data_IF_499178451002
#
_entry.id   IF_499178451002
#
_cell.length_a   1.000
_cell.length_b   1.000
_cell.length_c   1.000
_cell.angle_alpha   90.00
_cell.angle_beta   90.00
_cell.angle_gamma   90.00
#
_symmetry.space_group_name_H-M   'P 1'
#
loop_
_entity.id
_entity.type
_entity.pdbx_description
1 polymer ?
#
# COMPACT_ATOMS: atom_id res chain seq x y z
N UNK A 1 26.95 -24.67 6.33
CA UNK A 1 25.89 -23.24 6.27
C UNK A 1 26.73 -22.12 6.85
N UNK A 2 26.96 -21.09 5.92
CA UNK A 2 28.21 -20.71 5.19
C UNK A 2 28.09 -19.35 6.09
N UNK A 3 29.54 -19.23 6.81
CA UNK A 3 30.44 -18.16 7.60
C UNK A 3 29.94 -16.72 7.39
N UNK A 4 28.69 -16.42 6.86
CA UNK A 4 28.09 -15.13 6.50
C UNK A 4 27.53 -14.74 8.03
N UNK A 5 28.27 -13.42 8.91
CA UNK A 5 27.85 -12.31 9.73
C UNK A 5 26.55 -12.04 9.94
N UNK A 6 25.73 -11.83 10.59
CA UNK A 6 24.32 -11.63 10.56
C UNK A 6 24.80 -9.70 10.30
N UNK A 7 23.79 -9.38 9.69
CA UNK A 7 24.23 -8.30 9.12
C UNK A 7 22.91 -7.12 9.73
N UNK A 8 23.34 -5.79 10.25
CA UNK A 8 21.77 -4.83 10.76
C UNK A 8 21.10 -4.39 9.41
N UNK A 9 20.14 -4.42 9.45
CA UNK A 9 19.41 -3.82 8.39
C UNK A 9 19.72 -2.32 7.68
N UNK A 10 20.45 -1.86 8.59
CA UNK A 10 20.36 0.11 8.38
C UNK A 10 21.84 -0.21 7.63
N UNK A 11 22.57 -1.21 8.00
CA UNK A 11 23.99 -1.29 6.94
C UNK A 11 23.85 -1.59 5.75
N UNK A 12 22.39 -2.48 5.03
CA UNK A 12 22.51 -2.77 4.39
C UNK A 12 22.41 -1.13 3.36
N UNK A 13 21.62 -0.54 3.61
CA UNK A 13 21.27 0.88 2.69
C UNK A 13 22.28 1.33 2.60
N UNK A 14 23.57 1.30 3.09
CA UNK A 14 24.93 1.69 2.48
C UNK A 14 25.95 0.68 1.33
N UNK A 15 25.29 -0.39 1.54
CA UNK A 15 26.32 -0.97 0.89
C UNK A 15 26.47 -0.91 -0.89
N UNK A 16 27.16 -1.02 -1.44
CA UNK A 16 27.40 -0.47 -2.57
C UNK A 16 26.51 -1.25 -4.14
N UNK A 17 25.97 -2.93 -3.33
CA UNK A 17 25.03 -3.56 -4.24
C UNK A 17 24.05 -2.78 -4.22
N UNK A 18 23.36 -2.34 -3.50
CA UNK A 18 22.25 -1.47 -2.89
C UNK A 18 22.48 -0.53 -3.80
N UNK A 19 21.52 -0.24 -5.02
CA UNK A 19 20.62 0.85 -5.77
C UNK A 19 19.47 1.23 -5.49
N UNK A 20 19.62 2.52 -5.36
CA UNK A 20 18.47 3.25 -5.08
C UNK A 20 18.26 3.76 -6.09
N UNK A 21 16.46 4.06 -7.31
CA UNK A 21 16.12 4.19 -8.12
C UNK A 21 14.98 5.07 -7.79
N UNK A 22 14.37 6.19 -8.54
CA UNK A 22 13.19 6.60 -8.57
C UNK A 22 12.03 6.13 -8.86
N UNK A 23 11.13 5.57 -7.78
CA UNK A 23 9.58 5.13 -8.38
C UNK A 23 8.99 5.83 -8.11
N UNK A 24 7.80 5.68 -9.01
CA UNK A 24 5.90 6.37 -8.55
C UNK A 24 6.07 4.98 -7.95
N UNK A 25 5.22 5.07 -6.54
CA UNK A 25 4.90 4.20 -5.84
C UNK A 25 3.04 4.28 -6.02
N UNK A 26 2.61 5.65 -5.84
CA UNK A 26 1.32 5.86 -6.39
C UNK A 26 0.75 7.10 -6.99
N UNK A 27 -0.44 7.47 -7.84
CA UNK A 27 -0.73 8.68 -7.96
C UNK A 27 -2.10 8.85 -6.63
N UNK A 28 -1.92 10.31 -6.37
CA UNK A 28 -2.41 11.06 -5.85
C UNK A 28 -3.48 12.26 -6.32
N UNK A 29 -4.06 12.84 -5.62
CA UNK A 29 -4.84 14.04 -6.05
C UNK A 29 -3.93 15.44 -5.90
N UNK A 30 -2.57 15.32 -6.25
CA UNK A 30 -1.45 16.50 -5.88
C UNK A 30 -0.46 15.75 -7.33
N UNK A 31 -0.79 15.00 -8.05
CA UNK A 31 -0.05 14.08 -9.11
C UNK A 31 1.03 12.83 -8.65
N UNK A 32 2.01 12.63 -9.40
CA UNK A 32 2.61 11.05 -8.76
C UNK A 32 3.14 10.97 -7.55
N UNK A 33 3.10 10.13 -6.54
CA UNK A 33 3.93 10.01 -5.49
C UNK A 33 5.46 9.46 -5.51
N UNK A 34 6.26 9.79 -5.70
CA UNK A 34 7.90 9.37 -6.12
C UNK A 34 8.33 9.38 -5.09
N UNK A 35 9.54 8.25 -4.78
CA UNK A 35 10.24 7.90 -3.49
C UNK A 35 11.39 7.62 -4.02
N UNK A 36 12.45 7.59 -3.69
CA UNK A 36 13.52 6.57 -3.93
C UNK A 36 13.62 5.50 -3.25
N UNK A 37 13.95 4.69 -3.93
CA UNK A 37 13.51 2.78 -3.46
C UNK A 37 14.81 2.27 -3.93
N UNK A 38 14.76 0.77 -3.23
CA UNK A 38 15.68 -0.33 -3.62
C UNK A 38 15.30 -1.76 -3.02
N UNK A 39 15.80 -2.78 -3.72
CA UNK A 39 15.36 -3.85 -3.22
C UNK A 39 16.30 -4.65 -3.53
N UNK A 40 16.35 -5.60 -2.21
CA UNK A 40 17.86 -6.76 -1.99
C UNK A 40 17.18 -8.03 -1.97
N UNK A 41 17.22 -9.42 -2.30
CA UNK A 41 17.24 -10.30 -1.91
C UNK A 41 18.30 -10.56 -0.57
N UNK A 42 17.59 -11.01 0.70
CA UNK A 42 18.27 -11.16 1.81
C UNK A 42 17.65 -12.71 2.66
N UNK A 43 18.71 -13.09 3.29
CA UNK A 43 18.22 -14.37 3.87
C UNK A 43 17.57 -13.59 6.04
N UNK A 44 16.58 -13.58 5.81
CA UNK A 44 16.09 -13.28 7.46
C UNK A 44 16.20 -15.04 8.16
N UNK A 45 16.14 -14.15 9.44
CA UNK A 45 15.81 -15.17 10.51
C UNK A 45 14.87 -14.66 10.93
N UNK A 46 13.75 -15.52 11.04
CA UNK A 46 12.26 -15.61 11.42
C UNK A 46 11.94 -16.23 13.05
N UNK A 47 11.36 -15.62 13.51
CA UNK A 47 10.85 -16.12 15.04
C UNK A 47 10.90 -17.50 15.82
N UNK A 48 11.66 -18.18 14.86
CA UNK A 48 11.60 -19.63 15.25
C UNK A 48 13.38 -20.49 14.84
N UNK A 49 13.72 -19.19 14.58
CA UNK A 49 15.33 -19.52 13.83
C UNK A 49 15.26 -19.90 12.56
N UNK A 50 14.19 -19.86 12.14
CA UNK A 50 13.71 -20.27 10.46
C UNK A 50 14.48 -19.16 9.40
N UNK A 51 15.70 -19.97 9.01
CA UNK A 51 16.35 -18.94 7.91
C UNK A 51 15.47 -19.06 6.32
N UNK A 52 14.73 -17.47 5.87
CA UNK A 52 14.12 -17.65 5.37
C UNK A 52 14.50 -16.44 3.96
N UNK A 53 14.46 -16.67 2.57
CA UNK A 53 14.88 -16.47 1.11
C UNK A 53 13.54 -15.13 1.29
N UNK A 54 14.21 -13.80 0.92
CA UNK A 54 12.63 -12.73 0.60
C UNK A 54 13.32 -11.16 0.57
N UNK A 55 12.04 -10.32 0.00
CA UNK A 55 12.85 -9.62 -0.86
C UNK A 55 12.47 -8.42 0.08
N UNK A 56 14.13 -7.55 0.80
CA UNK A 56 13.96 -6.55 1.62
C UNK A 56 13.87 -5.31 0.38
N UNK A 57 12.36 -4.44 0.83
CA UNK A 57 12.68 -3.15 0.12
C UNK A 57 12.98 -2.23 0.90
N UNK A 58 13.66 -1.03 0.89
CA UNK A 58 14.12 -0.08 1.35
C UNK A 58 13.65 1.42 0.73
N UNK A 59 12.90 2.20 1.53
CA UNK A 59 12.82 3.11 0.97
C UNK A 59 12.82 4.61 1.47
N UNK A 60 13.85 5.33 0.89
CA UNK A 60 13.82 6.87 1.29
C UNK A 60 12.79 7.55 1.83
N UNK A 61 12.74 8.26 2.84
CA UNK A 61 11.53 9.10 3.27
C UNK A 61 11.94 10.72 3.33
N UNK A 62 11.27 11.88 3.34
CA UNK A 62 11.48 13.04 2.59
C UNK A 62 12.42 13.57 3.49
N UNK A 63 12.51 13.10 4.77
CA UNK A 63 12.84 13.51 6.35
C UNK A 63 14.35 12.96 6.07
N UNK A 64 14.53 12.16 5.49
CA UNK A 64 16.23 11.17 5.46
C UNK A 64 16.03 10.31 6.26
N UNK A 65 15.18 9.57 6.27
CA UNK A 65 15.22 8.28 7.15
C UNK A 65 14.66 7.29 5.84
N UNK A 66 15.08 5.97 6.33
CA UNK A 66 14.63 4.93 5.86
C UNK A 66 13.60 3.67 6.60
N UNK A 67 13.02 3.56 5.28
CA UNK A 67 11.95 2.83 6.12
C UNK A 67 12.02 1.61 5.37
N UNK A 68 11.71 -0.18 5.61
CA UNK A 68 12.18 -1.15 5.69
C UNK A 68 10.93 -2.05 5.51
N UNK A 69 10.38 -2.90 4.73
CA UNK A 69 9.58 -3.96 4.26
C UNK A 69 10.08 -5.19 4.16
N UNK A 70 9.66 -6.52 4.18
CA UNK A 70 10.04 -7.87 4.09
C UNK A 70 9.10 -8.21 2.84
N UNK A 71 9.26 -8.78 2.06
CA UNK A 71 8.18 -9.44 1.39
C UNK A 71 8.52 -10.90 0.82
N UNK A 72 7.93 -11.99 0.88
CA UNK A 72 8.30 -13.42 0.37
C UNK A 72 7.80 -13.43 -1.02
N UNK A 73 7.85 -12.41 -1.85
CA UNK A 73 7.96 -12.43 -3.26
C UNK A 73 9.19 -13.21 -4.15
N UNK A 74 9.01 -13.86 -4.95
CA UNK A 74 10.06 -14.41 -6.06
C UNK A 74 11.11 -13.37 -6.10
N UNK A 75 12.17 -13.89 -6.65
CA UNK A 75 13.36 -12.36 -6.95
C UNK A 75 12.84 -12.15 -8.70
N UNK A 76 12.30 -12.85 -9.16
CA UNK A 76 11.60 -12.67 -10.71
C UNK A 76 10.26 -11.93 -10.69
N UNK A 77 9.60 -11.22 -9.50
CA UNK A 77 8.79 -10.45 -9.29
C UNK A 77 9.43 -8.54 -9.45
N UNK A 78 9.17 -7.84 -10.89
CA UNK A 78 9.60 -6.91 -11.41
C UNK A 78 9.70 -6.19 -10.11
N UNK A 79 11.06 -5.39 -9.91
CA UNK A 79 11.33 -3.93 -8.90
C UNK A 79 9.91 -3.06 -9.36
N UNK A 80 9.31 -2.52 -10.66
CA UNK A 80 8.52 -2.03 -10.58
C UNK A 80 7.12 -2.22 -10.18
N UNK A 81 6.50 -3.44 -10.02
CA UNK A 81 5.47 -4.12 -9.25
C UNK A 81 5.76 -3.70 -7.90
N UNK A 82 6.78 -4.55 -7.33
CA UNK A 82 7.23 -4.61 -5.73
C UNK A 82 7.58 -3.30 -5.13
N UNK A 83 8.05 -1.88 -5.77
CA UNK A 83 7.94 -1.11 -5.12
C UNK A 83 7.09 -0.46 -4.44
N UNK A 84 6.24 -0.46 -5.17
CA UNK A 84 4.33 0.25 -5.13
C UNK A 84 4.05 -0.52 -3.55
N UNK A 85 4.27 -1.51 -3.62
CA UNK A 85 3.27 -2.36 -2.61
C UNK A 85 3.59 -2.19 -1.24
N UNK A 86 4.46 -1.61 -0.67
CA UNK A 86 4.39 -1.20 1.26
C UNK A 86 2.96 0.13 1.07
N UNK A 87 3.47 0.83 -0.26
CA UNK A 87 2.59 1.97 -0.44
C UNK A 87 0.48 1.74 -0.26
N UNK A 88 0.65 0.42 -0.86
CA UNK A 88 -1.06 0.21 -0.46
C UNK A 88 -1.62 -0.44 0.81
N UNK A 89 -0.71 -0.33 1.55
CA UNK A 89 -1.68 -0.45 2.99
C UNK A 89 -2.27 0.94 3.19
N UNK A 90 -1.63 2.26 2.47
CA UNK A 90 -2.38 3.64 2.52
C UNK A 90 -3.97 3.55 2.55
N UNK A 91 -4.08 2.60 1.38
CA UNK A 91 -6.04 2.32 1.01
C UNK A 91 -6.72 1.83 2.40
N UNK A 92 -5.79 0.79 2.38
CA UNK A 92 -6.50 -0.24 3.69
C UNK A 92 -6.65 1.05 4.69
N UNK A 93 -5.76 1.64 5.67
CA UNK A 93 -6.02 2.67 6.64
C UNK A 93 -7.00 3.61 6.34
N UNK A 94 -7.00 4.59 4.88
CA UNK A 94 -7.86 5.49 4.40
C UNK A 94 -9.37 4.71 4.78
N UNK A 95 -9.61 3.73 4.31
CA UNK A 95 -10.71 2.86 4.36
C UNK A 95 -11.40 2.85 5.53
N UNK A 96 -10.14 2.17 6.51
CA UNK A 96 -10.87 2.26 8.10
C UNK A 96 -10.94 3.36 8.52
N UNK A 97 -10.67 4.82 8.66
CA UNK A 97 -10.52 5.96 8.99
C UNK A 97 -11.90 6.28 7.98
N UNK A 98 -11.91 6.02 6.84
CA UNK A 98 -13.75 6.41 6.50
C UNK A 98 -14.61 6.03 7.03
N UNK A 99 -14.38 4.56 7.44
CA UNK A 99 -15.58 3.41 8.22
C UNK A 99 -15.62 4.72 9.61
N UNK A 100 -14.54 4.89 10.31
CA UNK A 100 -14.83 5.36 11.55
C UNK A 100 -15.61 6.96 11.61
N UNK A 101 -15.31 7.74 10.45
CA UNK A 101 -15.76 8.95 10.11
C UNK A 101 -17.43 8.63 9.34
N UNK A 102 -17.48 7.86 8.34
CA UNK A 102 -18.41 8.27 7.63
C UNK A 102 -19.82 7.36 8.45
N UNK A 103 -19.45 5.96 8.21
CA UNK A 103 -20.05 4.68 8.69
C UNK A 103 -20.39 4.88 10.11
N UNK A 104 -20.55 5.81 10.91
CA UNK A 104 -20.79 6.02 12.25
C UNK A 104 -20.08 4.82 13.45
N UNK A 105 -18.66 4.20 13.38
CA UNK A 105 -18.39 3.57 13.87
C UNK A 105 -17.67 4.50 15.39
N UNK A 106 -17.69 5.75 15.18
CA UNK A 106 -17.65 6.35 16.12
C UNK A 106 -18.54 6.90 16.83
N UNK A 107 -19.86 6.86 16.26
CA UNK A 107 -21.34 7.20 17.21
C UNK A 107 -22.12 5.98 17.78
N UNK A 108 -20.75 4.67 17.35
CA UNK A 108 -21.98 3.57 18.28
C UNK A 108 -21.30 3.33 19.48
N UNK A 109 -22.29 3.19 20.31
CA UNK A 109 -22.35 2.88 21.66
C UNK A 109 -23.04 1.72 22.34
N UNK A 110 -21.78 0.44 21.68
CA UNK A 110 -22.12 -1.08 21.88
C UNK A 110 -21.43 -1.29 23.13
N UNK A 111 -22.45 -1.60 24.74
CA UNK A 111 -22.24 -2.33 25.60
C UNK A 111 -21.84 -3.64 25.57
N UNK A 112 -21.86 -4.32 24.61
CA UNK A 112 -21.21 -5.69 24.02
C UNK A 112 -20.14 -6.23 23.20
N UNK A 113 -19.17 -6.97 23.68
CA UNK A 113 -18.45 -7.25 22.55
C UNK A 113 -19.30 -7.66 21.69
N UNK A 114 -19.48 -8.33 21.66
CA UNK A 114 -20.94 -9.56 20.30
C UNK A 114 -21.59 -8.41 19.49
N UNK A 115 -21.73 -7.21 20.50
CA UNK A 115 -23.03 -6.17 19.81
C UNK A 115 -21.85 -5.96 18.92
N UNK A 116 -20.71 -4.84 19.27
CA UNK A 116 -19.52 -4.82 18.72
C UNK A 116 -18.95 -5.07 17.42
N UNK A 117 -18.85 -6.90 17.60
CA UNK A 117 -18.52 -7.65 16.38
C UNK A 117 -19.42 -7.94 15.44
N UNK A 118 -21.08 -7.77 16.06
CA UNK A 118 -21.67 -8.04 14.73
C UNK A 118 -21.91 -6.87 13.71
N UNK A 119 -21.78 -5.62 14.51
CA UNK A 119 -21.96 -4.14 13.89
C UNK A 119 -20.65 -3.92 12.70
N UNK A 120 -19.31 -4.69 13.42
CA UNK A 120 -17.94 -4.27 12.43
C UNK A 120 -18.12 -4.98 11.40
N UNK A 121 -18.96 -6.03 11.48
CA UNK A 121 -19.46 -7.21 10.35
C UNK A 121 -20.06 -6.46 9.55
N UNK A 122 -21.09 -6.26 9.74
CA UNK A 122 -22.18 -5.06 8.64
C UNK A 122 -21.70 -3.85 8.47
N UNK A 123 -20.80 -3.24 8.94
CA UNK A 123 -20.09 -2.08 8.28
C UNK A 123 -19.10 -2.68 7.25
N UNK A 124 -18.29 -3.60 7.33
CA UNK A 124 -17.47 -4.49 6.36
C UNK A 124 -18.31 -4.80 5.41
N UNK A 125 -19.49 -5.38 5.24
CA UNK A 125 -20.19 -5.46 4.47
C UNK A 125 -20.46 -4.66 3.59
N UNK A 126 -21.18 -3.61 4.18
CA UNK A 126 -21.62 -2.22 3.56
C UNK A 126 -20.61 -1.37 2.45
N UNK A 127 -19.08 -1.69 3.13
CA UNK A 127 -18.07 -1.03 2.74
C UNK A 127 -17.81 -1.79 1.42
N UNK A 128 -17.71 -3.08 1.82
CA UNK A 128 -17.54 -3.51 0.41
C UNK A 128 -18.49 -3.66 -1.00
N UNK A 129 -19.69 -3.66 -0.82
CA UNK A 129 -20.63 -3.36 -1.18
C UNK A 129 -20.53 -2.00 -2.22
N UNK A 130 -20.58 -1.13 -1.25
CA UNK A 130 -19.91 0.15 -1.78
C UNK A 130 -18.73 0.11 -2.63
N UNK A 131 -17.65 -0.42 -2.48
CA UNK A 131 -16.09 -0.62 -3.21
C UNK A 131 -16.15 -0.89 -4.47
N UNK A 132 -17.22 -2.58 -4.48
CA UNK A 132 -17.96 -3.78 -5.79
C UNK A 132 -18.38 -2.73 -6.53
N UNK A 133 -19.69 -1.62 -5.93
CA UNK A 133 -20.64 -1.30 -6.79
C UNK A 133 -19.93 0.24 -7.30
N UNK A 134 -18.70 0.47 -7.16
CA UNK A 134 -17.88 1.79 -7.36
C UNK A 134 -16.97 0.81 -8.53
N UNK A 135 -16.36 -0.13 -8.48
CA UNK A 135 -15.79 -0.50 -9.08
C UNK A 135 -16.17 -1.10 -10.58
N UNK A 136 -17.24 -1.77 -10.68
CA UNK A 136 -18.54 -2.49 -11.27
C UNK A 136 -18.69 -1.11 -12.70
N UNK A 137 -18.99 0.13 -11.92
CA UNK A 137 -19.17 1.01 -12.10
C UNK A 137 -18.13 1.91 -13.30
N UNK A 138 -16.73 2.00 -12.17
CA UNK A 138 -15.82 2.32 -13.25
C UNK A 138 -15.43 1.49 -14.41
N UNK A 139 -15.97 0.23 -14.30
CA UNK A 139 -15.38 -0.51 -15.72
C UNK A 139 -16.35 -0.05 -16.89
N UNK A 140 -17.95 -0.40 -16.35
CA UNK A 140 -18.98 -0.03 -17.14
C UNK A 140 -19.07 1.49 -18.01
N UNK A 141 -18.62 2.59 -16.73
CA UNK A 141 -18.40 4.03 -17.58
C UNK A 141 -17.75 4.58 -17.56
N UNK A 142 -16.57 4.58 -18.17
CA UNK A 142 -14.91 4.91 -18.31
C UNK A 142 -14.97 6.40 -18.40
N UNK A 143 -14.22 7.42 -17.35
CA UNK A 143 -14.05 8.62 -17.37
C UNK A 143 -14.17 9.20 -19.04
N UNK A 144 -15.10 10.44 -19.27
CA UNK A 144 -14.87 11.20 -20.03
C UNK A 144 -13.31 12.26 -20.59
N UNK A 145 -12.48 11.68 -21.45
CA UNK A 145 -11.36 12.61 -21.53
C UNK A 145 -11.65 14.50 -21.43
N UNK A 146 -12.80 14.54 -22.14
CA UNK A 146 -13.20 15.80 -22.29
C UNK A 146 -13.17 16.55 -20.88
N UNK A 147 -13.80 15.89 -20.20
CA UNK A 147 -14.07 16.68 -18.97
C UNK A 147 -12.43 17.09 -18.00
N UNK A 148 -11.35 15.57 -18.50
CA UNK A 148 -9.90 15.89 -17.57
C UNK A 148 -9.43 17.15 -18.28
N UNK A 149 -9.70 17.48 -19.68
CA UNK A 149 -9.09 19.08 -20.34
C UNK A 149 -9.90 20.02 -19.82
N UNK A 150 -11.19 19.97 -19.61
CA UNK A 150 -11.96 21.21 -18.94
C UNK A 150 -11.86 21.53 -17.52
N UNK A 151 -11.54 20.41 -16.99
CA UNK A 151 -11.16 20.85 -15.40
C UNK A 151 -9.53 21.08 -15.61
N UNK A 152 -8.93 20.89 -16.22
CA UNK A 152 -7.51 20.91 -16.30
C UNK A 152 -7.01 20.40 -14.99
N UNK A 153 -7.41 19.70 -15.09
CA UNK A 153 -7.04 18.74 -13.99
C UNK A 153 -6.17 17.19 -14.33
N UNK A 154 -5.41 16.48 -14.31
CA UNK A 154 -4.14 14.68 -14.90
C UNK A 154 -5.42 14.10 -14.65
N UNK A 155 -5.82 14.23 -13.59
CA UNK A 155 -6.92 12.60 -13.84
C UNK A 155 -8.46 12.88 -12.76
N UNK A 156 -9.28 12.85 -13.21
CA UNK A 156 -11.33 12.88 -12.82
C UNK A 156 -10.65 12.24 -11.43
N UNK A 157 -11.41 12.92 -10.58
CA UNK A 157 -11.26 12.59 -9.34
C UNK A 157 -12.37 11.19 -9.25
N UNK A 158 -11.77 10.18 -8.77
CA UNK A 158 -12.66 8.54 -8.63
C UNK A 158 -13.82 9.07 -7.19
N UNK A 159 -14.95 8.86 -7.60
CA UNK A 159 -15.72 9.05 -6.40
C UNK A 159 -15.61 8.82 -5.31
N UNK A 160 -15.31 9.17 -4.35
CA UNK A 160 -14.54 8.79 -2.97
C UNK A 160 -15.16 7.54 -2.25
N UNK A 161 -14.67 6.52 -1.84
CA UNK A 161 -14.06 5.66 -1.05
C UNK A 161 -13.54 4.46 -0.91
N UNK A 162 -12.07 4.76 -1.24
CA UNK A 162 -11.55 2.87 -1.32
C UNK A 162 -11.06 2.63 -2.74
N UNK A 163 -10.75 3.38 -3.70
CA UNK A 163 -10.11 2.36 -4.78
C UNK A 163 -8.40 2.65 -4.85
N UNK A 164 -7.71 1.78 -4.96
CA UNK A 164 -6.39 1.69 -5.58
C UNK A 164 -6.68 1.45 -7.07
N UNK A 165 -5.60 2.36 -7.86
CA UNK A 165 -5.34 2.84 -9.09
C UNK A 165 -4.94 1.96 -9.58
N UNK A 166 -5.40 0.67 -10.44
CA UNK A 166 -4.95 -0.75 -11.17
C UNK A 166 -3.77 -0.16 -11.62
N UNK A 167 -2.56 -0.06 -11.50
CA UNK A 167 -0.63 -0.31 -12.22
C UNK A 167 -1.50 -0.87 -13.64
N UNK A 168 -1.84 -0.38 -14.59
CA UNK A 168 -1.21 -1.40 -15.35
C UNK A 168 0.05 -0.88 -16.39
#
# INVERSE_FOLDING_TARGET
MNDAKPVAVREIVHMPETKFETSVLRFCERGPLRYECAARTVWAIAWKGQVRCERLLMRRERDGATTYSLSTEPQTTPFRTLAPWPCERYFVEHTLQDLKSEDGWDELAARKYRAWTHHTALDALALWFVARTKRNWAEKYPPDPHWVEQLQIEKLPILSNGQCPSLT
#
